data_IF_995198498826
#
_entry.id   IF_995198498826
#
_cell.length_a   1.000
_cell.length_b   1.000
_cell.length_c   1.000
_cell.angle_alpha   90.00
_cell.angle_beta   90.00
_cell.angle_gamma   90.00
#
_symmetry.space_group_name_H-M   'P 1'
#
loop_
_entity.id
_entity.type
_entity.pdbx_description
1 polymer ?
#
# COMPACT_ATOMS: atom_id res chain seq x y z
N UNK A 1 -17.04 13.03 60.50
CA UNK A 1 -17.68 12.03 59.69
C UNK A 1 -16.66 11.99 58.28
N UNK A 2 -15.50 11.93 58.67
CA UNK A 2 -14.29 11.69 57.64
C UNK A 2 -13.70 10.32 57.72
N UNK A 3 -13.92 9.63 56.39
CA UNK A 3 -13.61 8.26 56.16
C UNK A 3 -12.39 8.26 54.72
N UNK A 4 -11.39 8.52 55.22
CA UNK A 4 -10.77 8.12 54.23
C UNK A 4 -10.39 6.99 53.22
N UNK A 5 -10.28 6.91 51.79
CA UNK A 5 -10.26 5.57 51.30
C UNK A 5 -8.68 5.03 51.03
N UNK A 6 -8.05 4.65 51.62
CA UNK A 6 -6.77 3.68 50.99
C UNK A 6 -7.22 2.88 49.73
N UNK A 7 -6.60 3.66 48.73
CA UNK A 7 -6.95 2.83 47.89
C UNK A 7 -4.95 1.72 47.34
N UNK A 8 -4.51 0.89 47.50
CA UNK A 8 -3.89 -0.15 47.73
C UNK A 8 -3.27 -0.46 45.98
N UNK A 9 -2.60 0.31 45.57
CA UNK A 9 -2.15 -0.38 44.10
C UNK A 9 -0.72 -1.19 45.16
N UNK A 10 -1.59 -2.42 44.07
CA UNK A 10 -0.95 -3.93 44.58
C UNK A 10 0.21 -3.91 42.98
N UNK A 11 1.23 -3.40 43.51
CA UNK A 11 2.30 -3.80 42.91
C UNK A 11 2.68 -4.94 42.38
N UNK A 12 2.34 -6.47 41.41
CA UNK A 12 3.10 -7.21 41.34
C UNK A 12 4.36 -6.95 40.42
N UNK A 13 5.24 -7.24 41.80
CA UNK A 13 6.81 -8.01 41.53
C UNK A 13 6.00 -9.09 40.81
N UNK A 14 7.07 -9.17 39.72
CA UNK A 14 7.36 -10.46 38.56
C UNK A 14 8.94 -10.72 39.54
N UNK A 15 8.94 -11.60 40.51
CA UNK A 15 10.00 -12.60 40.86
C UNK A 15 10.61 -13.13 39.43
N UNK A 16 11.71 -12.19 39.36
CA UNK A 16 12.83 -13.67 38.03
C UNK A 16 12.90 -14.64 38.99
N UNK A 17 12.64 -15.62 38.34
CA UNK A 17 12.96 -17.21 38.98
C UNK A 17 14.53 -17.18 38.24
N UNK A 18 15.39 -16.75 39.79
CA UNK A 18 16.91 -16.71 39.62
C UNK A 18 17.33 -18.43 39.40
N UNK A 19 18.44 -18.39 38.22
CA UNK A 19 19.29 -19.41 37.84
C UNK A 19 20.09 -19.89 38.73
N UNK A 20 20.14 -19.87 40.10
CA UNK A 20 20.73 -20.86 41.13
C UNK A 20 20.88 -21.70 41.18
N UNK A 21 19.97 -22.72 40.78
CA UNK A 21 19.48 -24.09 40.70
C UNK A 21 20.44 -25.18 39.77
N UNK A 22 20.63 -24.25 38.82
CA UNK A 22 21.22 -24.54 37.35
C UNK A 22 23.09 -25.44 37.45
N UNK A 23 23.58 -24.19 38.66
CA UNK A 23 25.20 -24.28 38.76
C UNK A 23 25.18 -25.30 39.36
N UNK A 24 24.60 -25.69 40.25
CA UNK A 24 24.86 -26.79 41.38
C UNK A 24 24.80 -28.02 40.80
N UNK A 25 23.69 -28.20 40.10
CA UNK A 25 23.57 -29.53 39.28
C UNK A 25 24.53 -30.00 38.15
N UNK A 26 25.00 -29.20 37.39
CA UNK A 26 26.15 -29.15 36.50
C UNK A 26 27.70 -29.73 36.95
N UNK A 27 27.87 -28.84 38.09
CA UNK A 27 29.04 -28.79 39.13
C UNK A 27 28.90 -30.22 39.28
N UNK A 28 27.84 -30.99 39.88
CA UNK A 28 27.93 -32.45 40.65
C UNK A 28 27.59 -33.08 39.65
N UNK A 29 27.04 -32.92 38.31
CA UNK A 29 27.48 -33.68 37.37
C UNK A 29 28.39 -34.46 36.80
N UNK A 30 29.32 -32.76 36.57
CA UNK A 30 30.72 -32.96 35.90
C UNK A 30 31.73 -33.52 36.74
N UNK A 31 31.74 -33.12 37.87
CA UNK A 31 32.96 -33.35 38.75
C UNK A 31 32.57 -34.16 39.82
N UNK A 32 31.53 -34.82 39.73
CA UNK A 32 31.17 -36.14 40.61
C UNK A 32 31.59 -37.74 40.28
N UNK A 33 32.47 -38.35 41.00
CA UNK A 33 32.51 -40.18 40.74
C UNK A 33 31.91 -40.61 40.57
N UNK A 34 30.36 -39.98 41.15
CA UNK A 34 28.76 -40.88 40.81
C UNK A 34 28.00 -40.17 40.29
N UNK A 35 28.57 -39.91 38.61
CA UNK A 35 27.14 -39.17 37.74
C UNK A 35 25.61 -39.71 37.85
N UNK A 36 25.77 -41.06 37.79
CA UNK A 36 24.42 -41.76 38.08
C UNK A 36 23.40 -41.21 39.54
N UNK A 37 24.21 -40.78 40.32
CA UNK A 37 23.38 -40.40 41.52
C UNK A 37 22.43 -38.70 41.43
N UNK A 38 23.50 -37.52 41.04
CA UNK A 38 23.29 -36.55 39.71
C UNK A 38 22.28 -36.92 39.24
N UNK A 39 21.71 -37.79 38.07
CA UNK A 39 21.04 -38.12 37.72
C UNK A 39 19.22 -38.24 38.02
N UNK A 40 19.17 -39.04 39.49
CA UNK A 40 18.39 -39.05 39.98
C UNK A 40 17.72 -37.87 40.57
N UNK A 41 18.20 -36.86 40.60
CA UNK A 41 17.38 -35.70 40.95
C UNK A 41 16.59 -34.83 39.80
N UNK A 42 16.84 -35.58 38.67
CA UNK A 42 16.26 -35.26 37.60
C UNK A 42 15.03 -35.71 37.64
N UNK A 43 13.68 -34.79 37.27
CA UNK A 43 12.55 -35.16 36.92
C UNK A 43 12.26 -36.14 35.45
N UNK A 44 11.53 -37.18 36.04
CA UNK A 44 11.44 -37.99 34.61
C UNK A 44 10.94 -37.11 33.52
N UNK A 45 11.01 -37.28 32.39
CA UNK A 45 10.60 -36.57 31.22
C UNK A 45 10.23 -34.87 31.27
N UNK A 46 11.75 -34.56 31.77
CA UNK A 46 11.91 -33.06 31.43
C UNK A 46 12.50 -33.27 30.62
N UNK A 47 12.74 -31.54 29.91
CA UNK A 47 14.12 -31.77 28.61
C UNK A 47 15.26 -31.99 29.60
N UNK A 48 15.81 -31.54 30.40
CA UNK A 48 17.04 -31.68 31.45
C UNK A 48 17.08 -33.20 32.07
N UNK A 49 15.95 -33.71 31.69
CA UNK A 49 16.25 -35.55 32.40
C UNK A 49 16.73 -36.24 31.06
N UNK A 50 15.94 -35.97 29.94
CA UNK A 50 16.58 -36.48 28.51
C UNK A 50 17.49 -35.99 28.44
N UNK A 51 18.43 -34.55 28.43
CA UNK A 51 19.51 -33.99 28.29
C UNK A 51 20.81 -34.79 28.49
N UNK A 52 20.63 -34.61 30.22
CA UNK A 52 21.69 -34.77 31.18
C UNK A 52 21.90 -36.96 31.40
N UNK A 53 20.99 -37.94 30.59
CA UNK A 53 20.93 -39.15 30.44
C UNK A 53 21.30 -39.40 29.17
N UNK A 54 20.62 -39.03 28.37
CA UNK A 54 21.82 -38.96 26.69
C UNK A 54 22.93 -38.54 26.58
N UNK A 55 23.57 -37.50 27.43
CA UNK A 55 24.90 -36.84 27.62
C UNK A 55 25.43 -38.01 28.60
N UNK A 56 24.99 -38.70 29.54
CA UNK A 56 25.79 -39.64 30.40
C UNK A 56 26.39 -40.94 29.93
N UNK A 57 25.05 -40.69 28.43
CA UNK A 57 24.96 -42.29 27.98
C UNK A 57 26.64 -42.12 26.85
N UNK A 58 26.20 -40.99 26.16
CA UNK A 58 27.43 -40.43 25.15
C UNK A 58 28.66 -40.71 26.24
N UNK A 59 28.53 -40.06 27.39
CA UNK A 59 30.26 -40.24 27.58
C UNK A 59 30.28 -41.27 28.12
N UNK A 60 29.45 -42.47 28.14
CA UNK A 60 30.24 -43.92 28.55
C UNK A 60 30.15 -44.74 27.62
N UNK A 61 29.94 -44.13 26.20
CA UNK A 61 29.92 -44.70 25.37
C UNK A 61 28.60 -45.68 24.80
N UNK A 62 27.19 -45.84 25.02
CA UNK A 62 26.41 -46.24 25.51
C UNK A 62 25.57 -45.97 24.33
N UNK A 63 26.12 -45.67 23.33
CA UNK A 63 25.51 -45.32 22.32
C UNK A 63 23.68 -46.09 21.02
N UNK A 64 23.70 -46.89 21.84
CA UNK A 64 22.38 -47.89 21.57
C UNK A 64 21.02 -47.73 22.24
N UNK A 65 21.66 -47.15 23.81
CA UNK A 65 20.13 -47.03 24.87
C UNK A 65 20.22 -45.36 24.70
N UNK A 66 20.41 -44.68 23.33
CA UNK A 66 20.02 -43.34 23.58
C UNK A 66 18.67 -43.52 22.98
N UNK A 67 18.54 -44.15 21.90
CA UNK A 67 17.29 -44.08 20.64
C UNK A 67 15.88 -44.30 21.93
N UNK A 68 16.31 -44.72 22.88
CA UNK A 68 15.00 -45.50 23.90
C UNK A 68 14.40 -43.55 24.54
N UNK A 69 15.47 -43.40 24.35
CA UNK A 69 15.34 -41.76 25.54
C UNK A 69 15.23 -40.45 24.23
N UNK A 70 15.41 -40.53 23.06
CA UNK A 70 15.34 -39.49 21.98
C UNK A 70 13.84 -39.36 21.31
N UNK A 71 13.61 -40.90 21.39
CA UNK A 71 12.10 -40.84 20.67
C UNK A 71 10.60 -40.20 21.64
N UNK A 72 10.69 -40.42 22.89
CA UNK A 72 9.71 -39.62 24.11
C UNK A 72 10.19 -38.72 24.16
N UNK A 73 11.29 -38.28 24.09
CA UNK A 73 11.62 -36.56 24.04
C UNK A 73 11.47 -35.61 23.09
N UNK A 74 10.97 -36.01 21.17
CA UNK A 74 10.79 -35.43 20.67
C UNK A 74 9.37 -35.53 20.40
N UNK A 75 8.67 -36.75 21.09
CA UNK A 75 7.20 -36.53 21.00
C UNK A 75 6.85 -35.84 22.09
N UNK A 76 7.79 -35.37 23.38
CA UNK A 76 6.92 -34.65 24.08
C UNK A 76 7.95 -33.33 24.30
N UNK A 77 8.57 -33.12 23.63
CA UNK A 77 8.92 -31.60 23.89
C UNK A 77 9.54 -31.25 22.32
N UNK A 78 9.23 -31.88 21.46
CA UNK A 78 9.30 -31.61 19.62
C UNK A 78 11.25 -31.32 19.47
N UNK A 79 11.37 -30.53 18.28
CA UNK A 79 12.85 -30.18 18.09
C UNK A 79 13.37 -29.37 18.82
N UNK A 80 14.06 -29.76 20.02
CA UNK A 80 14.51 -28.37 20.83
C UNK A 80 16.24 -28.40 20.38
N UNK A 81 16.83 -27.38 20.40
CA UNK A 81 18.11 -27.31 20.42
C UNK A 81 18.87 -27.86 21.45
N UNK A 82 18.90 -28.99 22.30
CA UNK A 82 19.10 -29.92 23.23
C UNK A 82 19.12 -31.16 22.31
N UNK A 83 18.00 -31.19 22.04
CA UNK A 83 18.06 -32.59 21.31
C UNK A 83 18.69 -32.84 19.42
N UNK A 84 18.66 -31.75 19.23
CA UNK A 84 19.63 -31.58 18.01
C UNK A 84 20.94 -31.65 18.30
N UNK A 85 21.64 -31.10 19.43
CA UNK A 85 22.97 -31.01 20.36
C UNK A 85 23.23 -32.83 20.33
N UNK A 86 22.49 -33.49 21.12
CA UNK A 86 22.43 -34.96 21.32
C UNK A 86 22.35 -35.55 19.91
N UNK A 87 21.36 -35.43 19.48
CA UNK A 87 21.63 -36.41 18.12
C UNK A 87 22.79 -36.11 16.84
N UNK A 88 23.69 -34.41 16.89
CA UNK A 88 24.45 -34.64 16.02
C UNK A 88 25.59 -34.73 16.79
N UNK A 89 25.75 -34.91 18.32
CA UNK A 89 27.21 -35.86 18.87
C UNK A 89 27.29 -37.12 19.18
N UNK A 90 25.86 -37.58 18.95
CA UNK A 90 25.53 -39.57 18.42
C UNK A 90 26.29 -39.43 17.32
N UNK A 91 25.73 -38.53 16.14
CA UNK A 91 25.99 -39.32 14.80
C UNK A 91 27.46 -39.02 14.70
N UNK A 92 28.60 -37.73 15.13
CA UNK A 92 29.96 -37.63 14.55
C UNK A 92 30.45 -38.99 16.03
N UNK A 93 30.11 -39.47 17.19
CA UNK A 93 30.52 -40.31 17.73
C UNK A 93 30.59 -41.82 17.08
N UNK A 94 29.31 -41.86 16.33
CA UNK A 94 29.11 -43.16 15.66
C UNK A 94 29.50 -43.43 14.26
N UNK A 95 30.05 -42.21 13.98
CA UNK A 95 30.84 -42.25 12.74
C UNK A 95 31.69 -43.40 12.21
N UNK A 96 32.81 -43.91 13.05
CA UNK A 96 33.64 -45.30 12.58
C UNK A 96 32.69 -46.50 12.26
N UNK A 97 30.91 -46.42 13.32
CA UNK A 97 30.36 -47.64 13.04
C UNK A 97 29.67 -47.80 11.88
N UNK A 98 28.82 -46.10 11.60
CA UNK A 98 28.02 -45.88 10.65
C UNK A 98 28.23 -44.74 9.85
N UNK A 99 29.57 -44.51 9.26
CA UNK A 99 29.94 -43.56 8.40
C UNK A 99 28.53 -42.87 7.59
N UNK A 100 27.70 -43.88 6.75
CA UNK A 100 26.85 -43.54 5.51
C UNK A 100 26.00 -43.02 6.56
N UNK A 101 25.40 -43.33 7.48
CA UNK A 101 23.96 -42.49 8.35
C UNK A 101 24.40 -41.25 9.01
N UNK A 102 25.60 -41.07 9.25
CA UNK A 102 26.35 -39.61 10.31
C UNK A 102 26.32 -38.86 8.99
N UNK A 103 26.95 -39.13 8.11
CA UNK A 103 27.06 -37.74 6.71
C UNK A 103 25.66 -37.64 5.89
N UNK A 104 24.17 -38.56 5.99
CA UNK A 104 23.46 -38.59 5.70
C UNK A 104 22.40 -37.54 6.67
N UNK A 105 22.40 -37.63 8.28
CA UNK A 105 22.17 -36.32 8.77
C UNK A 105 22.75 -35.56 9.06
N UNK A 106 24.01 -35.26 8.76
CA UNK A 106 25.02 -34.00 9.07
C UNK A 106 24.87 -33.12 7.60
N UNK A 107 24.23 -34.01 5.93
CA UNK A 107 23.97 -33.54 5.41
C UNK A 107 22.87 -32.57 5.42
N UNK A 108 21.89 -33.35 5.63
CA UNK A 108 20.36 -32.77 5.83
C UNK A 108 20.66 -31.58 6.82
N UNK A 109 21.31 -32.14 8.25
CA UNK A 109 21.17 -30.71 9.58
C UNK A 109 21.95 -29.39 9.03
N UNK A 110 23.00 -29.69 8.06
CA UNK A 110 23.45 -28.18 7.35
C UNK A 110 22.98 -27.87 6.07
N UNK A 111 22.39 -28.77 5.67
CA UNK A 111 21.62 -28.51 4.23
C UNK A 111 22.42 -28.14 3.25
N UNK A 112 23.99 -29.08 3.53
CA UNK A 112 24.96 -28.66 2.64
C UNK A 112 24.19 -29.74 1.06
N UNK A 113 24.25 -29.17 0.13
CA UNK A 113 23.56 -29.72 -0.97
C UNK A 113 24.90 -28.88 -1.87
N UNK A 114 25.59 -30.04 -3.14
CA UNK A 114 26.13 -29.84 -3.63
C UNK A 114 25.31 -29.94 -5.45
N UNK A 115 24.62 -28.68 -5.49
CA UNK A 115 24.12 -28.37 -6.79
C UNK A 115 25.57 -28.03 -7.65
N UNK A 116 26.36 -28.80 -7.64
CA UNK A 116 27.57 -27.92 -8.42
C UNK A 116 27.30 -28.66 -9.95
N UNK A 117 26.81 -27.92 -11.05
CA UNK A 117 26.90 -28.46 -12.42
C UNK A 117 28.37 -28.47 -12.78
N UNK A 118 28.43 -29.12 -13.68
CA UNK A 118 29.67 -29.45 -14.34
C UNK A 118 29.91 -28.23 -15.30
N UNK A 119 30.50 -27.18 -15.00
CA UNK A 119 31.00 -26.20 -16.27
C UNK A 119 31.40 -27.12 -17.66
N UNK A 120 30.81 -26.45 -18.26
CA UNK A 120 31.12 -26.88 -20.01
C UNK A 120 31.75 -25.89 -20.73
N UNK A 121 32.96 -25.75 -20.33
CA UNK A 121 33.65 -24.17 -21.15
C UNK A 121 33.22 -23.74 -22.47
N UNK A 122 33.20 -25.12 -23.07
CA UNK A 122 33.00 -25.31 -24.56
C UNK A 122 31.33 -25.30 -24.98
N UNK A 123 31.07 -25.47 -23.81
CA UNK A 123 29.31 -25.41 -24.29
C UNK A 123 28.83 -24.11 -25.13
N UNK A 124 28.29 -24.65 -26.15
CA UNK A 124 27.34 -23.32 -27.29
C UNK A 124 26.13 -22.62 -26.28
N UNK A 125 26.41 -21.42 -25.77
CA UNK A 125 25.17 -20.56 -24.57
C UNK A 125 23.82 -21.05 -25.92
N UNK A 126 23.16 -21.50 -25.21
CA UNK A 126 21.54 -21.57 -25.65
C UNK A 126 20.71 -20.76 -25.14
N UNK A 127 21.03 -19.62 -24.91
CA UNK A 127 20.73 -18.60 -24.52
C UNK A 127 19.55 -17.52 -25.24
N UNK A 128 18.52 -17.20 -25.31
CA UNK A 128 18.51 -15.71 -26.27
C UNK A 128 18.92 -14.59 -26.38
N UNK A 129 19.20 -14.33 -27.56
CA UNK A 129 20.37 -13.17 -27.47
C UNK A 129 19.25 -12.04 -27.94
N UNK A 130 18.01 -11.83 -28.27
CA UNK A 130 16.99 -11.24 -28.31
C UNK A 130 15.86 -10.88 -27.87
N UNK A 131 14.80 -10.20 -27.28
CA UNK A 131 13.76 -9.87 -27.06
C UNK A 131 12.85 -10.36 -27.58
N UNK A 132 11.40 -10.93 -27.73
CA UNK A 132 10.51 -11.72 -28.41
C UNK A 132 9.49 -9.84 -28.45
N UNK A 133 9.25 -9.14 -29.85
CA UNK A 133 8.76 -8.06 -29.31
C UNK A 133 7.69 -7.96 -29.26
N UNK A 134 6.64 -9.13 -29.60
CA UNK A 134 5.44 -9.31 -29.49
C UNK A 134 4.99 -9.48 -27.60
N UNK A 135 6.20 -9.90 -26.53
CA UNK A 135 6.04 -9.44 -25.24
C UNK A 135 6.10 -8.11 -24.62
N UNK A 136 7.00 -7.52 -25.73
CA UNK A 136 7.62 -6.34 -24.92
C UNK A 136 7.00 -5.17 -26.07
N UNK A 137 5.67 -5.33 -26.75
CA UNK A 137 5.09 -4.41 -26.96
C UNK A 137 4.40 -3.66 -26.61
N UNK A 138 3.73 -2.28 -26.16
CA UNK A 138 2.64 -1.45 -25.91
C UNK A 138 1.54 -2.05 -25.42
N UNK A 139 0.79 -2.89 -26.90
CA UNK A 139 -0.23 -3.56 -26.71
C UNK A 139 -0.06 -5.32 -25.31
N UNK A 140 1.34 -5.56 -25.45
CA UNK A 140 1.12 -6.75 -24.55
C UNK A 140 1.40 -6.54 -23.02
N UNK A 141 1.55 -5.28 -23.27
CA UNK A 141 2.11 -4.52 -21.71
C UNK A 141 0.63 -4.10 -21.07
N UNK A 142 -0.07 -3.58 -22.07
CA UNK A 142 -1.51 -3.20 -21.85
C UNK A 142 -2.31 -4.20 -21.17
N UNK A 143 -2.45 -5.16 -22.21
CA UNK A 143 -3.07 -6.66 -21.64
C UNK A 143 -2.53 -7.18 -20.60
N UNK A 144 -0.92 -6.85 -20.56
CA UNK A 144 -0.65 -7.81 -18.99
C UNK A 144 -1.36 -6.72 -18.29
N UNK A 145 -1.57 -5.37 -17.48
CA UNK A 145 -1.55 -5.03 -17.30
C UNK A 145 -2.95 -4.75 -16.73
N UNK A 146 -3.85 -5.07 -17.63
CA UNK A 146 -5.02 -4.90 -17.08
C UNK A 146 -5.59 -6.09 -16.99
N UNK A 147 -4.85 -7.35 -17.24
CA UNK A 147 -5.17 -8.91 -16.53
C UNK A 147 -4.82 -8.65 -15.26
N UNK A 148 -3.55 -8.20 -14.62
CA UNK A 148 -3.21 -8.32 -13.00
C UNK A 148 -4.02 -7.22 -12.46
N UNK A 149 -4.71 -6.62 -12.91
CA UNK A 149 -5.39 -5.02 -12.13
C UNK A 149 -7.07 -5.29 -12.66
N UNK A 150 -7.52 -6.22 -13.08
CA UNK A 150 -9.23 -6.51 -13.16
C UNK A 150 -9.73 -5.51 -14.14
N UNK A 151 -8.67 -4.99 -15.26
CA UNK A 151 -8.94 -4.35 -15.92
C UNK A 151 -9.46 -3.06 -15.15
N UNK A 152 -9.06 -2.50 -14.18
CA UNK A 152 -8.62 -1.19 -13.48
C UNK A 152 -7.03 -0.70 -14.41
N UNK A 153 -7.40 0.82 -14.07
CA UNK A 153 -6.08 1.18 -14.41
C UNK A 153 -5.06 1.64 -13.67
N UNK A 154 -4.92 0.71 -12.29
CA UNK A 154 -4.10 0.95 -11.50
C UNK A 154 -2.63 0.27 -11.75
N UNK A 155 -2.69 -0.02 -12.87
CA UNK A 155 -1.17 -1.03 -13.20
C UNK A 155 -0.46 0.49 -14.32
N UNK A 156 -1.40 1.12 -14.45
CA UNK A 156 -0.66 2.35 -15.26
C UNK A 156 -0.26 3.83 -14.76
N UNK A 157 1.35 4.43 -15.15
CA UNK A 157 1.63 5.06 -14.71
C UNK A 157 0.55 6.52 -15.69
N UNK A 158 0.84 7.59 -14.76
CA UNK A 158 -0.12 9.18 -15.32
C UNK A 158 0.67 9.25 -16.69
N UNK A 159 1.87 9.03 -17.25
CA UNK A 159 2.39 9.18 -18.60
C UNK A 159 1.86 8.11 -19.44
N UNK A 160 1.08 7.51 -19.00
CA UNK A 160 0.72 6.41 -20.01
C UNK A 160 -0.71 7.31 -20.42
N UNK A 161 -1.57 8.17 -19.66
CA UNK A 161 -3.00 8.45 -20.40
C UNK A 161 -2.63 9.61 -21.42
N UNK A 162 -1.42 10.03 -21.74
CA UNK A 162 -1.17 10.73 -23.07
C UNK A 162 -1.69 9.64 -24.43
N UNK A 163 -1.50 8.43 -24.30
CA UNK A 163 -1.96 7.66 -25.47
C UNK A 163 -3.31 6.51 -24.87
N UNK A 164 -3.09 6.18 -23.73
CA UNK A 164 -4.70 5.42 -23.32
C UNK A 164 -5.88 6.07 -23.49
N UNK A 165 -5.88 7.51 -23.38
CA UNK A 165 -7.48 8.32 -23.78
C UNK A 165 -7.46 8.65 -25.40
N UNK A 166 -6.72 7.72 -26.06
CA UNK A 166 -7.72 7.32 -27.44
C UNK A 166 -7.93 6.18 -27.74
N UNK A 167 -7.63 4.86 -26.11
CA UNK A 167 -8.76 3.62 -26.42
C UNK A 167 -9.75 3.48 -25.88
N UNK A 168 -10.32 2.94 -26.32
CA UNK A 168 -11.69 2.19 -26.21
C UNK A 168 -11.67 2.10 -24.25
N UNK A 169 -12.39 2.85 -23.60
CA UNK A 169 -12.21 2.46 -21.67
C UNK A 169 -13.44 2.72 -21.87
N UNK A 170 -14.09 1.24 -20.80
CA UNK A 170 -15.11 1.46 -20.07
C UNK A 170 -15.56 2.27 -19.52
N UNK A 171 -16.74 2.19 -18.93
CA UNK A 171 -16.14 3.46 -18.01
C UNK A 171 -16.69 3.61 -16.47
N UNK A 172 -15.86 2.73 -15.79
CA UNK A 172 -14.93 2.74 -14.54
C UNK A 172 -13.80 2.88 -14.92
N UNK A 173 -12.80 2.39 -16.10
CA UNK A 173 -11.87 2.91 -16.43
C UNK A 173 -11.40 4.16 -16.70
N UNK A 174 -12.65 4.95 -17.37
CA UNK A 174 -13.07 6.39 -17.54
C UNK A 174 -12.98 7.44 -16.80
N UNK A 175 -13.45 6.75 -15.65
CA UNK A 175 -13.29 7.38 -14.48
C UNK A 175 -12.56 7.60 -13.68
N UNK A 176 -11.82 6.33 -13.43
CA UNK A 176 -10.31 6.11 -13.06
C UNK A 176 -9.47 7.28 -13.59
N UNK A 177 -9.63 7.18 -14.82
CA UNK A 177 -8.28 8.20 -15.93
C UNK A 177 -8.72 9.24 -15.59
N UNK A 178 -9.96 10.19 -15.63
CA UNK A 178 -10.15 11.34 -15.47
C UNK A 178 -10.46 11.85 -14.35
N UNK A 179 -10.05 10.67 -13.25
CA UNK A 179 -9.78 10.84 -11.88
C UNK A 179 -8.29 11.33 -11.69
N UNK A 180 -7.83 11.04 -12.06
CA UNK A 180 -6.02 10.66 -11.69
C UNK A 180 -5.86 12.28 -13.36
N UNK A 181 -6.66 12.14 -14.08
CA UNK A 181 -5.98 13.63 -14.52
C UNK A 181 -5.56 15.11 -14.02
N UNK A 182 -4.57 15.68 -14.08
CA UNK A 182 -4.20 16.99 -13.74
C UNK A 182 -4.66 18.03 -14.46
N UNK A 183 -4.38 17.72 -16.03
CA UNK A 183 -4.45 18.76 -17.36
C UNK A 183 -5.39 18.60 -18.10
N UNK A 184 -5.81 19.68 -18.81
CA UNK A 184 -7.40 19.37 -19.20
C UNK A 184 -7.10 19.59 -21.06
N UNK A 185 -5.69 18.78 -21.02
CA UNK A 185 -5.04 19.40 -22.50
C UNK A 185 -5.02 18.47 -24.03
N UNK A 186 -6.33 17.05 -23.27
CA UNK A 186 -6.22 15.79 -23.93
C UNK A 186 -7.19 16.02 -24.81
N UNK A 187 -6.85 15.86 -26.30
CA UNK A 187 -7.99 15.50 -26.93
C UNK A 187 -9.10 14.47 -26.30
N UNK A 188 -10.04 15.06 -26.90
CA UNK A 188 -11.67 14.38 -26.98
C UNK A 188 -12.19 14.02 -25.08
N UNK A 189 -11.45 14.76 -24.02
CA UNK A 189 -11.49 15.58 -22.90
C UNK A 189 -13.10 15.55 -22.54
N UNK A 190 -13.60 16.61 -23.49
CA UNK A 190 -14.84 17.32 -23.29
C UNK A 190 -15.84 16.47 -23.30
N UNK A 191 -15.94 15.40 -24.23
CA UNK A 191 -17.03 14.00 -24.52
C UNK A 191 -16.42 13.04 -24.09
N UNK A 192 -15.25 12.91 -23.37
CA UNK A 192 -14.82 11.57 -22.11
C UNK A 192 -15.76 12.23 -20.84
N UNK A 193 -15.84 13.73 -20.35
CA UNK A 193 -16.44 14.12 -19.36
C UNK A 193 -17.43 14.13 -18.98
N UNK A 194 -18.13 14.33 -20.50
CA UNK A 194 -19.71 14.39 -20.84
C UNK A 194 -20.69 12.63 -20.46
N UNK A 195 -19.92 11.94 -21.13
CA UNK A 195 -20.13 10.45 -21.05
C UNK A 195 -19.62 10.30 -19.76
N UNK A 196 -19.11 10.58 -19.33
CA UNK A 196 -18.81 9.83 -17.53
C UNK A 196 -20.42 10.73 -16.87
N UNK A 197 -20.62 11.63 -17.18
CA UNK A 197 -21.55 12.46 -16.17
C UNK A 197 -22.82 11.92 -16.87
N UNK A 198 -22.73 10.85 -17.84
CA UNK A 198 -24.25 10.53 -18.26
C UNK A 198 -24.32 9.35 -17.32
N UNK A 199 -23.44 8.64 -16.93
CA UNK A 199 -23.19 7.51 -16.48
C UNK A 199 -23.32 7.07 -14.95
N UNK A 200 -24.58 5.98 -14.83
CA UNK A 200 -25.44 5.84 -13.16
C UNK A 200 -24.31 5.94 -12.80
N UNK A 201 -23.24 5.82 -12.10
CA UNK A 201 -22.50 6.05 -11.27
C UNK A 201 -21.96 7.18 -10.94
N UNK A 202 -22.28 8.35 -11.82
CA UNK A 202 -21.81 9.69 -11.55
C UNK A 202 -22.16 10.63 -10.39
N UNK A 203 -20.68 11.15 -10.02
CA UNK A 203 -20.82 12.43 -8.82
C UNK A 203 -21.04 13.26 -8.68
N UNK A 204 -21.61 13.10 -10.19
CA UNK A 204 -21.91 14.80 -11.04
C UNK A 204 -20.46 15.69 -11.48
N UNK A 205 -21.07 17.05 -12.03
CA UNK A 205 -20.05 17.82 -11.79
C UNK A 205 -19.12 19.01 -10.95
N UNK A 206 -17.80 18.42 -11.15
CA UNK A 206 -16.68 18.48 -9.72
C UNK A 206 -16.43 17.71 -8.66
N UNK A 207 -17.01 16.77 -8.83
CA UNK A 207 -16.89 15.25 -8.42
C UNK A 207 -15.27 14.97 -8.47
N UNK A 208 -15.21 15.12 -9.68
CA UNK A 208 -13.45 14.60 -9.97
C UNK A 208 -12.99 16.21 -10.25
N UNK A 209 -11.39 15.68 -10.19
CA UNK A 209 -10.44 17.40 -9.89
C UNK A 209 -10.04 17.67 -11.48
N UNK A 210 -10.12 16.96 -12.33
CA UNK A 210 -10.05 17.45 -14.04
C UNK A 210 -11.11 18.63 -14.43
N UNK A 211 -12.62 18.44 -13.92
CA UNK A 211 -13.53 19.43 -13.87
C UNK A 211 -13.21 20.76 -14.03
N UNK A 212 -12.36 21.13 -12.55
CA UNK A 212 -12.06 22.48 -12.10
C UNK A 212 -10.49 22.81 -13.02
N UNK A 213 -10.24 21.90 -13.84
CA UNK A 213 -9.10 22.55 -14.67
C UNK A 213 -9.23 22.63 -16.39
N UNK A 214 -10.75 22.30 -16.42
CA UNK A 214 -11.18 22.70 -17.78
C UNK A 214 -11.09 24.11 -18.49
N UNK A 215 -10.74 24.34 -19.27
CA UNK A 215 -11.11 25.50 -20.50
C UNK A 215 -12.35 26.39 -20.45
N UNK A 216 -12.14 27.36 -20.41
CA UNK A 216 -13.48 27.62 -20.66
C UNK A 216 -14.12 27.61 -22.03
N UNK A 217 -13.59 27.37 -23.09
CA UNK A 217 -13.65 27.11 -24.46
C UNK A 217 -14.39 25.46 -24.08
N UNK A 218 -13.72 24.65 -23.50
CA UNK A 218 -14.45 23.41 -22.93
C UNK A 218 -15.64 23.34 -22.20
N UNK A 219 -15.78 24.27 -21.41
CA UNK A 219 -16.75 24.27 -20.55
C UNK A 219 -18.24 24.93 -21.49
N UNK A 220 -18.14 25.72 -22.46
CA UNK A 220 -18.82 26.08 -23.13
C UNK A 220 -19.43 24.78 -24.17
N UNK A 221 -18.38 24.09 -24.80
CA UNK A 221 -19.00 22.92 -25.61
C UNK A 221 -19.33 21.73 -24.88
N UNK A 222 -18.92 21.64 -23.66
CA UNK A 222 -19.77 20.82 -22.33
C UNK A 222 -21.05 20.74 -22.07
N UNK A 223 -21.18 22.34 -22.01
CA UNK A 223 -22.74 23.06 -22.07
C UNK A 223 -23.52 22.87 -23.08
N UNK A 224 -23.26 22.75 -24.34
CA UNK A 224 -23.63 22.05 -25.68
C UNK A 224 -24.24 20.53 -25.69
N UNK A 225 -23.39 20.05 -24.87
CA UNK A 225 -23.90 18.62 -24.62
C UNK A 225 -24.89 18.61 -24.06
N UNK A 226 -24.46 19.25 -22.49
CA UNK A 226 -25.46 18.59 -21.32
C UNK A 226 -25.87 20.11 -21.22
N UNK A 227 -26.78 20.74 -21.38
CA UNK A 227 -27.20 22.10 -21.08
C UNK A 227 -27.82 22.49 -19.51
N UNK A 228 -28.54 21.20 -18.83
CA UNK A 228 -28.88 20.69 -17.70
C UNK A 228 -27.93 21.27 -16.41
N UNK A 229 -26.31 21.48 -17.05
CA UNK A 229 -25.07 21.98 -16.36
C UNK A 229 -25.14 23.37 -15.24
N UNK A 230 -25.92 24.31 -16.03
CA UNK A 230 -26.42 25.65 -15.24
C UNK A 230 -26.86 25.70 -14.23
N UNK A 231 -27.94 24.11 -13.88
CA UNK A 231 -28.66 24.51 -12.59
C UNK A 231 -27.24 24.34 -11.51
N UNK A 232 -26.08 23.49 -11.98
CA UNK A 232 -25.56 22.79 -11.04
C UNK A 232 -24.22 23.68 -10.64
N UNK A 233 -24.51 24.26 -9.08
CA UNK A 233 -23.55 24.76 -8.36
C UNK A 233 -22.36 24.49 -8.39
N UNK A 234 -21.72 23.77 -8.58
CA UNK A 234 -20.57 23.37 -8.95
C UNK A 234 -19.58 23.59 -10.79
N UNK A 235 -20.09 23.54 -11.62
CA UNK A 235 -20.43 23.82 -12.48
C UNK A 235 -20.32 25.61 -12.98
N UNK A 236 -21.10 25.99 -12.31
CA UNK A 236 -21.55 27.67 -12.59
C UNK A 236 -20.05 28.43 -11.66
N UNK A 237 -19.68 27.58 -10.23
CA UNK A 237 -18.44 27.92 -9.54
C UNK A 237 -16.92 27.91 -10.49
N UNK A 238 -17.21 26.47 -10.96
CA UNK A 238 -15.60 26.37 -11.86
C UNK A 238 -15.70 27.75 -13.05
N UNK A 239 -16.97 28.04 -13.67
CA UNK A 239 -17.10 28.63 -15.20
C UNK A 239 -16.60 30.29 -14.71
N UNK A 240 -17.28 30.72 -13.19
CA UNK A 240 -17.34 31.83 -13.29
C UNK A 240 -15.35 32.52 -12.39
N UNK A 241 -14.84 31.41 -12.36
CA UNK A 241 -13.26 31.35 -12.11
C UNK A 241 -12.48 31.54 -13.26
N UNK A 242 -12.69 30.55 -14.40
CA UNK A 242 -12.51 31.18 -15.14
C UNK A 242 -12.58 32.50 -16.51
N UNK A 243 -13.81 33.02 -15.72
CA UNK A 243 -14.29 34.13 -16.37
C UNK A 243 -13.27 35.38 -15.68
N UNK A 244 -12.72 35.08 -14.56
CA UNK A 244 -11.57 36.62 -13.71
C UNK A 244 -10.69 36.75 -14.57
N UNK A 245 -10.46 37.57 -15.03
CA UNK A 245 -8.92 38.14 -15.57
C UNK A 245 -7.32 37.67 -14.79
N UNK A 246 -7.02 37.50 -16.12
CA UNK A 246 -5.62 37.20 -15.80
C UNK A 246 -4.76 37.80 -14.57
N UNK A 247 -3.74 36.88 -13.81
CA UNK A 247 -3.04 37.45 -12.90
C UNK A 247 -2.77 38.83 -13.20
N UNK A 248 -1.89 39.26 -14.55
CA UNK A 248 -1.33 39.94 -14.92
C UNK A 248 -2.17 41.12 -15.47
N UNK A 249 -3.43 41.29 -14.79
CA UNK A 249 -4.18 42.42 -15.15
C UNK A 249 -5.03 42.92 -14.17
N UNK A 250 -4.84 43.92 -13.41
CA UNK A 250 -4.82 44.81 -12.36
C UNK A 250 -6.42 45.41 -12.75
N UNK A 251 -7.38 44.56 -12.71
CA UNK A 251 -8.63 45.00 -13.28
C UNK A 251 -9.24 45.57 -11.59
N UNK A 252 -9.06 45.42 -10.66
CA UNK A 252 -9.44 46.18 -9.89
C UNK A 252 -9.10 47.72 -9.61
N UNK A 253 -8.53 48.20 -9.82
CA UNK A 253 -8.11 49.31 -10.19
C UNK A 253 -8.12 50.06 -11.23
N UNK A 254 -8.59 49.21 -12.19
CA UNK A 254 -8.82 50.13 -13.67
C UNK A 254 -10.09 49.80 -14.05
N UNK A 255 -11.27 51.15 -14.12
CA UNK A 255 -12.84 51.11 -14.31
C UNK A 255 -12.82 50.23 -15.15
N UNK A 256 -12.33 50.63 -16.72
CA UNK A 256 -12.58 50.55 -17.68
C UNK A 256 -12.50 48.49 -17.78
N UNK A 257 -11.13 47.80 -16.97
CA UNK A 257 -11.55 46.40 -16.97
C UNK A 257 -11.87 45.77 -16.12
N UNK A 258 -12.43 46.67 -15.00
CA UNK A 258 -13.82 46.21 -14.05
C UNK A 258 -14.89 45.82 -14.95
N UNK A 259 -15.59 46.99 -15.47
CA UNK A 259 -16.66 46.85 -16.55
C UNK A 259 -16.36 45.76 -17.32
N UNK A 260 -15.36 45.74 -18.11
CA UNK A 260 -15.56 44.45 -19.17
C UNK A 260 -15.64 42.85 -18.02
N UNK A 261 -14.73 42.76 -17.15
CA UNK A 261 -15.10 41.91 -16.60
C UNK A 261 -16.28 41.61 -15.50
N UNK A 262 -17.36 42.99 -15.25
CA UNK A 262 -18.82 42.95 -15.34
C UNK A 262 -19.93 42.52 -15.88
N UNK A 263 -19.48 42.85 -17.28
CA UNK A 263 -20.48 42.90 -18.69
C UNK A 263 -20.18 40.82 -18.76
N UNK A 264 -19.12 40.42 -18.65
CA UNK A 264 -18.86 39.04 -18.90
C UNK A 264 -19.11 38.23 -17.81
N UNK A 265 -19.31 38.77 -16.71
CA UNK A 265 -20.30 37.98 -15.49
C UNK A 265 -21.77 37.90 -15.76
N UNK A 266 -22.31 38.82 -16.04
CA UNK A 266 -23.70 39.62 -16.54
C UNK A 266 -24.06 38.71 -17.53
N UNK A 267 -23.29 38.81 -18.38
CA UNK A 267 -24.03 37.87 -19.97
C UNK A 267 -23.67 36.18 -19.47
N UNK A 268 -23.09 35.77 -18.71
CA UNK A 268 -23.14 34.69 -18.23
C UNK A 268 -24.20 34.32 -17.11
N UNK A 269 -24.39 35.36 -16.38
CA UNK A 269 -25.25 35.19 -15.12
C UNK A 269 -26.80 35.44 -15.76
N UNK A 270 -26.87 35.74 -17.07
CA UNK A 270 -28.25 35.88 -17.81
C UNK A 270 -28.68 34.70 -17.72
N UNK A 271 -27.87 33.81 -18.33
CA UNK A 271 -27.98 32.28 -18.80
C UNK A 271 -28.68 31.37 -17.46
N UNK A 272 -28.90 31.67 -16.32
CA UNK A 272 -28.46 30.89 -15.26
C UNK A 272 -30.41 30.67 -14.65
N UNK A 273 -30.81 30.04 -14.32
CA UNK A 273 -31.47 29.56 -13.58
C UNK A 273 -32.02 30.54 -12.50
N UNK A 274 -33.31 30.85 -12.42
CA UNK A 274 -33.95 31.59 -10.87
C UNK A 274 -33.18 31.20 -9.49
N UNK A 275 -32.51 29.71 -9.35
CA UNK A 275 -31.66 29.30 -8.13
C UNK A 275 -30.44 29.79 -7.60
N UNK A 276 -30.23 30.64 -9.27
CA UNK A 276 -29.07 31.55 -9.00
C UNK A 276 -29.31 33.20 -8.73
N UNK A 277 -30.27 33.54 -8.40
CA UNK A 277 -30.62 34.76 -7.71
C UNK A 277 -30.00 35.65 -7.12
N UNK A 278 -29.41 34.89 -6.08
CA UNK A 278 -28.18 35.52 -5.25
C UNK A 278 -26.87 36.23 -5.98
N UNK A 279 -26.43 34.61 -6.56
CA UNK A 279 -25.44 35.45 -7.72
C UNK A 279 -25.82 36.92 -8.31
N UNK A 280 -27.02 36.45 -9.27
CA UNK A 280 -27.16 37.61 -10.31
C UNK A 280 -27.35 38.70 -9.54
N UNK A 281 -27.87 39.02 -8.03
CA UNK A 281 -28.34 40.44 -7.00
C UNK A 281 -26.52 41.12 -7.14
N UNK A 282 -25.40 39.56 -6.94
CA UNK A 282 -24.63 40.16 -6.41
C UNK A 282 -23.63 40.85 -7.89
N UNK A 283 -23.56 40.83 -8.61
CA UNK A 283 -23.25 40.78 -9.89
C UNK A 283 -23.79 42.35 -10.39
N UNK A 284 -25.16 42.13 -10.37
CA UNK A 284 -25.88 43.96 -10.11
C UNK A 284 -25.07 44.65 -9.19
N UNK A 285 -25.35 44.39 -8.32
CA UNK A 285 -24.31 45.46 -7.26
C UNK A 285 -23.50 45.65 -7.50
N UNK A 286 -22.44 44.87 -7.70
CA UNK A 286 -21.02 45.31 -8.40
C UNK A 286 -20.75 45.91 -9.12
N UNK A 287 -22.14 46.18 -10.39
CA UNK A 287 -22.07 47.04 -11.21
C UNK A 287 -22.72 48.08 -11.13
N UNK A 288 -23.81 48.72 -10.74
CA UNK A 288 -24.30 49.55 -9.91
C UNK A 288 -23.19 50.21 -8.70
N UNK A 289 -22.72 49.52 -8.27
CA UNK A 289 -21.48 50.37 -7.19
C UNK A 289 -20.34 51.12 -8.32
N UNK A 290 -19.49 50.55 -9.18
CA UNK A 290 -19.06 50.86 -10.63
C UNK A 290 -19.57 51.97 -11.41
N UNK A 291 -20.92 51.98 -11.48
CA UNK A 291 -21.64 52.87 -12.47
C UNK A 291 -21.70 54.07 -11.31
N UNK A 292 -22.23 54.41 -10.47
CA UNK A 292 -21.98 55.29 -9.18
C UNK A 292 -20.66 55.78 -8.86
N UNK A 293 -20.17 55.13 -9.22
CA UNK A 293 -18.42 55.61 -8.55
C UNK A 293 -17.77 56.61 -10.19
N UNK A 294 -18.47 56.32 -11.33
CA UNK A 294 -18.27 56.79 -12.41
C UNK A 294 -19.59 58.00 -12.46
N UNK A 295 -20.68 58.27 -12.35
CA UNK A 295 -21.09 59.21 -11.84
C UNK A 295 -22.63 58.67 -13.28
N UNK A 296 -22.56 57.58 -12.96
CA UNK A 296 -23.38 56.81 -14.12
C UNK A 296 -24.77 56.67 -13.89
N UNK A 297 -25.96 56.48 -13.88
CA UNK A 297 -27.49 56.22 -13.31
C UNK A 297 -28.00 55.42 -14.66
N UNK A 298 -28.08 54.05 -14.98
CA UNK A 298 -28.77 53.98 -16.15
C UNK A 298 -30.15 53.22 -15.29
N UNK A 299 -31.13 54.11 -15.50
CA UNK A 299 -32.55 53.40 -14.91
C UNK A 299 -32.50 51.64 -15.65
N UNK A 300 -32.05 51.49 -16.45
CA UNK A 300 -33.22 50.03 -16.83
C UNK A 300 -32.19 49.10 -15.65
N UNK A 301 -30.89 49.28 -15.39
CA UNK A 301 -30.34 47.92 -14.25
C UNK A 301 -30.97 48.82 -12.84
N UNK A 302 -32.12 49.57 -12.60
CA UNK A 302 -32.76 49.54 -11.17
C UNK A 302 -34.08 48.98 -11.11
N UNK A 303 -34.42 48.68 -12.23
CA UNK A 303 -35.92 48.06 -13.12
C UNK A 303 -36.14 46.62 -12.97
#
# INVERSE_FOLDING_TARGET
>A
MKRFVLTGIFMMMLGQAMQGDEIGFVEDFSLSSDRPAALKQLIPGTDDYYYWNCLHLLNTEQYGAIDDLLKPWLERHGETARLREIRTRRALLTYDQQPEKSLEYLRNRFGIHFPHQREELNADPNLPTSLDPARISREAFRQRALSIHQSRLQGFEDSAFQWLINNDLNADQRRELLGRLSRPDYPGLVGMVADDLASPRSGGFGSLGIHQQMLQSQLDELLKRNPGLLNQQQFVRTYLRKLQPGPDVNWRHDPQLTADYLDRLTAFADRLAPVHNSLKAHILYHRLVLDRSQGTYDKQRFL
#
